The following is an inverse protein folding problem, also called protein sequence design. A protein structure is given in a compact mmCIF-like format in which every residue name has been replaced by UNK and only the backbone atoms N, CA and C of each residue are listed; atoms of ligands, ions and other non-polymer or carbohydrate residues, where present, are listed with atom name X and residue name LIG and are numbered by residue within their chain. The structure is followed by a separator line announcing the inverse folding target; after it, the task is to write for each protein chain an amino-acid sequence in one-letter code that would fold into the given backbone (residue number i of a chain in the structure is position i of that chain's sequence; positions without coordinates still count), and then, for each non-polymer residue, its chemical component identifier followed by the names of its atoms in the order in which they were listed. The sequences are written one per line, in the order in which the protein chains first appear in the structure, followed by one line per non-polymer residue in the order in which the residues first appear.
data_IF_034231985931
#
_entry.id   IF_034231985931
#
_cell.length_a   1.000
_cell.length_b   1.000
_cell.length_c   1.000
_cell.angle_alpha   90.00
_cell.angle_beta   90.00
_cell.angle_gamma   90.00
#
_symmetry.space_group_name_H-M   'P 1'
#
loop_
_entity.id
_entity.type
_entity.pdbx_description
1 polymer ?
#
# COMPACT_ATOMS: atom_id res chain seq x y z
N UNK A 1 14.26 -8.12 0.84
CA UNK A 1 14.53 -7.53 2.02
C UNK A 1 14.58 -6.40 2.34
N UNK A 2 13.87 -5.51 2.78
CA UNK A 2 13.63 -3.84 3.00
C UNK A 2 14.76 -3.31 3.99
N UNK A 3 15.43 -2.89 3.96
CA UNK A 3 16.35 -2.00 5.05
C UNK A 3 16.23 -0.93 5.31
N UNK A 4 16.54 -0.63 6.84
CA UNK A 4 16.86 0.70 6.74
C UNK A 4 16.48 2.07 6.13
N UNK A 5 17.25 2.00 5.03
CA UNK A 5 17.21 3.03 3.81
C UNK A 5 16.79 2.49 2.64
N UNK A 6 16.21 1.56 2.31
CA UNK A 6 14.59 0.98 1.38
C UNK A 6 13.76 1.91 1.26
N UNK A 7 13.98 2.48 -0.18
CA UNK A 7 12.38 3.67 -0.51
C UNK A 7 11.52 2.40 -0.64
N UNK A 8 9.80 2.96 0.01
CA UNK A 8 9.17 2.00 -0.19
C UNK A 8 7.87 3.10 -1.12
N UNK A 9 7.27 2.45 -2.52
CA UNK A 9 6.15 3.41 -2.37
C UNK A 9 5.11 2.70 -2.13
N UNK A 10 3.91 3.64 -1.50
CA UNK A 10 2.38 3.53 -1.67
C UNK A 10 1.50 3.93 -2.51
N UNK A 11 0.66 3.02 -3.01
CA UNK A 11 -0.06 3.84 -4.01
C UNK A 11 -1.49 2.92 -3.28
N UNK A 12 -2.37 4.06 -2.90
CA UNK A 12 -3.43 3.86 -2.44
C UNK A 12 -4.51 5.04 -3.39
N UNK A 13 -5.62 3.87 -3.80
CA UNK A 13 -6.98 4.27 -4.31
C UNK A 13 -8.05 5.27 -3.65
N UNK A 14 -9.06 6.27 -4.40
CA UNK A 14 -9.88 7.17 -3.87
C UNK A 14 -10.63 5.99 -3.31
N UNK A 15 -11.85 7.32 -2.55
CA UNK A 15 -13.09 5.92 -1.94
C UNK A 15 -13.47 5.30 -3.17
N UNK A 16 -13.79 5.41 -4.43
CA UNK A 16 -14.21 4.53 -5.20
C UNK A 16 -13.60 3.59 -5.45
N UNK A 17 -12.47 3.05 -5.44
CA UNK A 17 -11.46 2.26 -5.90
C UNK A 17 -10.31 2.61 -6.78
N UNK A 18 -9.94 2.23 -7.60
CA UNK A 18 -9.22 1.85 -8.46
C UNK A 18 -9.74 1.25 -9.53
N UNK A 19 -9.72 1.58 -10.62
CA UNK A 19 -10.39 0.85 -11.71
C UNK A 19 -9.41 -0.33 -12.10
N UNK A 20 -9.87 -0.99 -13.16
CA UNK A 20 -9.38 -2.74 -13.14
C UNK A 20 -8.44 -2.29 -14.25
N UNK A 21 -8.48 -1.68 -15.19
CA UNK A 21 -7.15 -1.14 -15.98
C UNK A 21 -5.69 -0.40 -15.39
N UNK A 22 -6.37 1.09 -14.46
CA UNK A 22 -5.52 0.96 -13.06
C UNK A 22 -4.87 -0.18 -12.45
N UNK A 23 -5.20 -0.76 -12.03
CA UNK A 23 -4.68 -2.36 -11.19
C UNK A 23 -4.18 -2.62 -12.12
N UNK A 24 -4.50 -3.21 -13.11
CA UNK A 24 -4.01 -4.26 -14.42
C UNK A 24 -2.33 -3.52 -14.75
N UNK A 25 -2.29 -1.76 -15.00
CA UNK A 25 -1.21 -1.51 -15.32
C UNK A 25 -0.15 -1.57 -13.81
N UNK A 26 -0.78 -1.30 -12.63
CA UNK A 26 -0.04 -0.55 -11.56
C UNK A 26 1.00 -2.55 -11.44
N UNK A 27 0.35 -2.93 -11.46
CA UNK A 27 0.09 -4.85 -11.15
C UNK A 27 1.47 -5.39 -12.36
N UNK A 28 1.68 -4.51 -13.33
CA UNK A 28 2.38 -4.66 -14.77
C UNK A 28 3.86 -4.05 -14.09
N UNK A 29 3.48 -3.43 -13.22
CA UNK A 29 4.88 -2.45 -12.78
C UNK A 29 5.74 -3.70 -11.71
N UNK A 30 7.02 -3.60 -11.93
CA UNK A 30 8.27 -4.66 -11.83
C UNK A 30 7.68 -4.02 -9.73
N UNK A 31 7.93 -2.98 -9.27
CA UNK A 31 7.81 -2.47 -8.14
C UNK A 31 6.86 -2.44 -7.27
N UNK A 32 5.70 -3.35 -7.74
CA UNK A 32 4.30 -3.25 -6.89
C UNK A 32 3.74 -4.47 -6.74
N UNK A 33 3.37 -4.42 -5.55
CA UNK A 33 2.85 -5.57 -5.05
C UNK A 33 1.21 -5.90 -4.69
N UNK A 34 0.35 -6.31 -5.16
CA UNK A 34 -1.34 -5.96 -4.09
C UNK A 34 -1.09 -6.70 -2.87
N UNK A 35 -1.55 -5.90 -1.74
CA UNK A 35 -1.78 -6.47 -0.17
C UNK A 35 -2.78 -5.58 -0.13
N UNK A 36 -3.54 -6.98 0.91
CA UNK A 36 -4.89 -6.32 2.14
C UNK A 36 -4.14 -6.11 3.41
N UNK A 37 -5.25 -4.95 3.96
CA UNK A 37 -5.09 -4.52 5.29
C UNK A 37 -6.08 -5.21 6.57
N UNK A 38 -6.20 -6.72 5.97
CA UNK A 38 -7.05 -7.41 7.07
C UNK A 38 -8.08 -7.32 6.10
N UNK A 39 -9.43 -7.87 6.71
CA UNK A 39 -10.19 -8.43 6.10
C UNK A 39 -11.85 -7.08 5.76
N UNK A 40 -11.27 -6.12 6.24
CA UNK A 40 -12.50 -5.00 6.32
C UNK A 40 -11.96 -3.85 5.35
N UNK A 41 -12.86 -3.19 4.63
CA UNK A 41 -12.37 -2.22 3.55
C UNK A 41 -12.47 -1.17 4.27
N UNK A 42 -11.07 -0.59 4.18
CA UNK A 42 -10.61 1.00 4.86
C UNK A 42 -10.85 2.21 4.17
N UNK A 43 -12.05 2.96 4.80
CA UNK A 43 -11.54 4.00 3.95
C UNK A 43 -10.50 4.48 3.69
N UNK A 44 -10.10 5.30 2.54
CA UNK A 44 -9.14 6.01 1.87
C UNK A 44 -7.75 6.31 3.09
N UNK A 45 -8.38 7.11 3.98
CA UNK A 45 -7.56 8.16 4.84
C UNK A 45 -7.22 7.43 5.78
N UNK A 46 -7.96 5.51 6.41
CA UNK A 46 -7.83 5.05 7.06
C UNK A 46 -7.08 3.83 6.53
N UNK A 47 -7.00 3.22 5.35
CA UNK A 47 -5.94 2.57 4.99
C UNK A 47 -4.84 3.24 4.70
N UNK A 48 -4.53 4.67 4.13
CA UNK A 48 -3.36 5.21 3.79
C UNK A 48 -2.27 4.75 5.59
N UNK A 49 -3.08 6.14 6.29
CA UNK A 49 -2.28 5.79 7.71
C UNK A 49 -2.21 4.64 8.42
N UNK A 50 -3.12 3.26 8.43
CA UNK A 50 -3.15 1.80 8.76
C UNK A 50 -1.72 1.48 8.02
N UNK A 51 -1.29 1.52 6.86
CA UNK A 51 -0.55 1.23 5.62
C UNK A 51 0.72 1.69 6.30
N UNK A 52 1.00 3.06 6.55
CA UNK A 52 2.46 3.86 6.66
C UNK A 52 2.61 3.34 8.29
N UNK A 53 1.74 3.04 9.14
CA UNK A 53 1.91 2.82 10.36
C UNK A 53 2.70 1.42 10.38
N UNK A 54 1.72 0.58 10.01
CA UNK A 54 2.10 -1.34 9.43
C UNK A 54 3.43 -0.78 9.00
N UNK A 55 4.29 -0.37 7.87
CA UNK A 55 5.37 -0.34 7.06
C UNK A 55 6.52 0.13 8.16
N UNK A 56 5.93 1.46 9.21
CA UNK A 56 7.01 1.90 9.88
C UNK A 56 7.37 0.75 11.61
N UNK A 57 6.35 -0.17 11.70
CA UNK A 57 6.17 -0.75 12.48
C UNK A 57 7.11 -2.25 12.35
N UNK A 58 7.55 -2.22 11.26
CA UNK A 58 7.73 -3.70 10.66
C UNK A 58 9.27 -3.15 9.93
N UNK A 59 9.47 -2.65 9.36
CA UNK A 59 10.57 -2.16 8.56
C UNK A 59 11.43 -0.56 8.93
N UNK A 60 10.68 0.63 9.76
CA UNK A 60 11.14 1.27 10.18
C UNK A 60 11.67 1.21 11.69
N UNK A 61 11.19 2.57 12.52
CA UNK A 61 11.44 3.07 13.73
C UNK A 61 10.41 3.13 14.96
N UNK A 62 9.08 2.80 14.54
CA UNK A 62 7.91 2.82 15.37
C UNK A 62 8.03 1.52 16.39
#
# INVERSE_FOLDING_TARGET
DIGPQSRLRLLVGPEGGLSKDEIQMTLSQPDFTGVRLGPRILRTETAALTAISILQATFGDM
#
